data_IF_860299774604
#
_entry.id   IF_860299774604
#
_cell.length_a   1.000
_cell.length_b   1.000
_cell.length_c   1.000
_cell.angle_alpha   90.00
_cell.angle_beta   90.00
_cell.angle_gamma   90.00
#
_symmetry.space_group_name_H-M   'P 1'
#
loop_
_entity.id
_entity.type
_entity.pdbx_description
1 polymer ?
#
# COMPACT_ATOMS: atom_id res chain seq x y z
N UNK A 1 16.96 7.61 12.98
CA UNK A 1 17.25 7.88 11.56
C UNK A 1 17.40 9.25 11.31
N UNK A 2 18.41 9.91 10.71
CA UNK A 2 18.33 11.17 10.43
C UNK A 2 16.95 11.71 9.41
N UNK A 3 16.23 12.68 9.83
CA UNK A 3 15.54 13.10 9.08
C UNK A 3 16.46 14.67 8.27
N UNK A 4 16.47 14.52 6.84
CA UNK A 4 17.20 15.52 5.81
C UNK A 4 16.61 16.50 6.71
N UNK A 5 17.69 17.82 6.22
CA UNK A 5 17.04 19.27 6.57
C UNK A 5 16.06 19.89 6.02
N UNK A 6 15.58 19.57 5.15
CA UNK A 6 14.46 19.71 4.24
C UNK A 6 13.37 19.57 4.66
N UNK A 7 12.78 18.08 5.06
CA UNK A 7 12.05 17.81 5.72
C UNK A 7 11.98 18.09 7.17
N UNK A 8 12.44 18.32 7.80
CA UNK A 8 12.74 19.18 9.05
C UNK A 8 11.73 20.25 8.46
N UNK A 9 12.72 21.03 7.86
CA UNK A 9 11.76 22.51 7.78
C UNK A 9 10.30 22.66 7.03
N UNK A 10 9.38 21.49 6.96
CA UNK A 10 9.00 21.13 6.02
C UNK A 10 7.47 21.24 7.37
N UNK A 11 8.18 20.26 8.21
CA UNK A 11 7.48 19.90 9.22
C UNK A 11 6.92 21.11 10.14
N UNK A 12 8.58 22.20 10.43
CA UNK A 12 8.07 23.17 11.16
C UNK A 12 7.23 24.43 10.83
N UNK A 13 7.27 24.25 9.26
CA UNK A 13 6.51 24.75 8.05
C UNK A 13 4.61 24.74 8.67
N UNK A 14 4.86 23.24 8.53
CA UNK A 14 3.22 22.71 8.10
C UNK A 14 2.71 22.55 10.32
N UNK A 15 3.41 22.93 11.15
CA UNK A 15 3.24 22.43 12.17
C UNK A 15 2.78 24.33 12.62
N UNK A 16 3.89 25.10 12.29
CA UNK A 16 3.43 26.29 12.39
C UNK A 16 2.07 26.85 11.37
N UNK A 17 1.86 26.21 9.94
CA UNK A 17 0.21 26.82 9.62
C UNK A 17 -0.89 25.97 10.47
N UNK A 18 -0.75 24.98 11.23
CA UNK A 18 -1.96 24.16 11.57
C UNK A 18 -1.99 24.79 12.94
N UNK A 19 -1.34 25.46 13.54
CA UNK A 19 -1.43 26.04 15.02
C UNK A 19 -0.49 24.51 15.71
N UNK A 20 0.15 23.89 15.18
CA UNK A 20 0.16 22.31 16.58
C UNK A 20 1.89 22.26 16.65
N UNK A 21 1.60 20.90 17.52
CA UNK A 21 3.12 21.17 17.74
C UNK A 21 3.78 19.77 16.94
N UNK A 22 5.25 20.48 16.64
CA UNK A 22 6.17 19.55 15.22
C UNK A 22 5.75 17.99 15.73
N UNK A 23 5.48 17.19 17.11
CA UNK A 23 5.37 16.20 16.79
C UNK A 23 4.05 15.46 16.45
N UNK A 24 2.89 16.62 16.73
CA UNK A 24 1.52 16.68 16.33
C UNK A 24 1.68 16.31 14.65
N UNK A 25 2.52 17.44 14.16
CA UNK A 25 2.77 17.80 12.36
C UNK A 25 2.92 16.33 11.68
N UNK A 26 4.22 16.08 12.62
CA UNK A 26 5.07 14.86 12.03
C UNK A 26 4.00 13.41 12.37
N UNK A 27 2.91 13.31 13.16
CA UNK A 27 2.48 12.30 13.50
C UNK A 27 0.86 12.39 12.32
N UNK A 28 0.63 13.73 12.20
CA UNK A 28 -0.64 13.38 11.06
C UNK A 28 0.01 13.30 9.84
N UNK A 29 1.31 14.05 9.54
CA UNK A 29 2.26 13.52 8.15
C UNK A 29 2.07 12.20 7.88
N UNK A 30 2.72 11.19 8.59
CA UNK A 30 2.75 9.90 8.67
C UNK A 30 1.09 9.34 8.54
N UNK A 31 0.07 9.45 9.01
CA UNK A 31 -1.33 9.19 9.26
C UNK A 31 -1.84 9.46 7.39
N UNK A 32 -1.21 10.41 7.17
CA UNK A 32 -1.46 11.06 5.95
C UNK A 32 -1.09 10.16 4.69
N UNK A 33 0.34 9.84 4.94
CA UNK A 33 0.67 9.20 4.27
C UNK A 33 0.37 8.01 4.12
N UNK A 34 0.12 7.04 5.60
CA UNK A 34 -0.19 5.53 6.04
C UNK A 34 -2.11 5.94 4.87
N UNK A 35 -2.35 6.50 5.48
CA UNK A 35 -3.91 6.50 4.36
C UNK A 35 -3.84 6.85 3.19
N UNK A 36 -3.24 7.39 2.46
CA UNK A 36 -2.88 7.32 1.22
C UNK A 36 -2.65 6.35 0.31
N UNK A 37 -1.56 5.47 1.21
CA UNK A 37 -1.01 4.40 0.70
C UNK A 37 -2.04 3.03 0.87
N UNK A 38 -2.70 2.99 1.98
CA UNK A 38 -3.93 2.40 2.05
C UNK A 38 -5.30 2.20 0.77
N UNK A 39 -5.17 3.78 0.40
CA UNK A 39 -6.12 3.79 -0.27
C UNK A 39 -5.71 3.36 -2.04
N UNK A 40 -4.45 4.24 -1.85
CA UNK A 40 -3.52 3.49 -3.28
C UNK A 40 -3.82 1.87 -3.36
N UNK A 41 -3.50 0.92 -2.31
CA UNK A 41 -3.27 0.06 -2.20
C UNK A 41 -4.82 -0.70 -2.75
N UNK A 42 -6.18 -0.39 -1.88
CA UNK A 42 -7.28 -0.93 -2.19
C UNK A 42 -7.84 -0.33 -3.96
N UNK A 43 -7.51 0.60 -3.98
CA UNK A 43 -7.80 1.43 -5.86
C UNK A 43 -7.12 0.13 -6.56
N UNK A 44 -5.58 -0.14 -6.69
CA UNK A 44 -5.06 -0.87 -7.17
C UNK A 44 -5.50 -2.27 -6.99
N UNK A 45 -6.19 -2.92 -6.09
CA UNK A 45 -6.87 -4.27 -6.09
C UNK A 45 -8.32 -4.44 -6.60
N UNK A 46 -9.07 -3.50 -6.11
CA UNK A 46 -9.85 -2.99 -7.21
C UNK A 46 -10.10 -3.06 -8.03
N UNK A 47 -9.22 -2.55 -9.21
CA UNK A 47 -8.76 -2.31 -10.34
C UNK A 47 -8.77 -3.75 -10.81
N UNK A 48 -7.29 -4.75 -9.83
CA UNK A 48 -7.06 -5.94 -10.49
C UNK A 48 -8.43 -6.64 -10.60
N UNK A 49 -9.07 -6.84 -9.63
CA UNK A 49 -10.16 -7.85 -9.33
C UNK A 49 -11.59 -7.25 -10.25
N UNK A 50 -11.80 -5.78 -10.87
CA UNK A 50 -11.95 -6.40 -12.10
C UNK A 50 -11.89 -6.23 -13.47
N UNK A 51 -10.41 -5.98 -13.66
CA UNK A 51 -9.77 -6.78 -14.67
C UNK A 51 -9.70 -8.42 -15.34
N UNK A 52 -9.74 -8.93 -13.59
CA UNK A 52 -9.33 -10.48 -13.52
C UNK A 52 -10.46 -11.32 -14.49
N UNK A 53 -11.88 -10.81 -14.11
CA UNK A 53 -12.92 -11.74 -14.87
C UNK A 53 -12.88 -11.89 -16.82
N UNK A 54 -12.23 -10.73 -17.43
CA UNK A 54 -11.94 -10.47 -18.99
C UNK A 54 -10.03 -11.13 -19.09
N UNK A 55 -9.52 -11.40 -18.54
CA UNK A 55 -8.44 -11.88 -18.52
C UNK A 55 -8.56 -13.43 -19.37
N UNK A 56 -7.79 -14.44 -20.94
CA UNK A 56 -8.01 -15.39 -21.39
C UNK A 56 -7.34 -15.91 -20.58
N UNK A 57 -6.95 -17.49 -20.80
CA UNK A 57 -6.27 -18.27 -20.19
C UNK A 57 -4.87 -17.95 -20.39
N UNK A 58 -4.52 -17.83 -21.18
CA UNK A 58 -2.34 -17.51 -21.23
C UNK A 58 -2.10 -16.10 -20.56
N UNK A 59 -2.85 -15.10 -20.35
CA UNK A 59 -2.54 -13.93 -19.47
C UNK A 59 -3.20 -14.51 -18.03
N UNK A 60 -3.93 -15.45 -17.56
CA UNK A 60 -3.90 -15.98 -16.00
C UNK A 60 -3.23 -17.16 -15.73
N UNK A 61 -2.53 -17.74 -16.61
CA UNK A 61 -1.61 -18.36 -16.68
C UNK A 61 -0.22 -17.53 -16.25
N UNK A 62 -0.34 -16.57 -16.70
CA UNK A 62 0.97 -15.40 -16.71
C UNK A 62 1.31 -14.88 -15.18
N UNK A 63 -0.27 -14.58 -14.89
CA UNK A 63 -0.56 -13.87 -13.67
C UNK A 63 -0.58 -14.74 -12.21
N UNK A 64 -0.95 -16.26 -12.72
CA UNK A 64 -0.73 -16.84 -11.49
C UNK A 64 0.74 -17.21 -11.11
N UNK A 65 1.67 -17.87 -12.41
CA UNK A 65 2.97 -17.99 -12.26
C UNK A 65 4.10 -17.01 -11.67
N UNK A 66 3.24 -15.21 -11.97
CA UNK A 66 3.97 -14.40 -11.36
C UNK A 66 3.49 -14.20 -9.76
N UNK A 67 2.48 -14.92 -9.49
CA UNK A 67 1.82 -14.82 -7.98
C UNK A 67 3.26 -15.86 -7.20
N UNK A 68 3.46 -16.83 -7.83
CA UNK A 68 4.24 -18.21 -7.51
C UNK A 68 5.26 -17.80 -7.34
N UNK A 69 5.57 -16.85 -8.11
CA UNK A 69 7.67 -16.14 -8.44
C UNK A 69 7.43 -15.65 -7.16
N UNK A 70 6.49 -14.37 -6.78
CA UNK A 70 6.61 -13.19 -5.98
C UNK A 70 6.12 -13.95 -4.47
N UNK A 71 5.51 -14.75 -4.16
CA UNK A 71 4.70 -14.89 -3.02
C UNK A 71 4.89 -17.16 -3.16
N UNK A 72 5.63 -17.87 -3.06
CA UNK A 72 5.73 -18.89 -3.40
C UNK A 72 4.33 -19.76 -2.65
N UNK A 73 4.20 -19.37 -1.75
CA UNK A 73 3.29 -20.07 -0.69
C UNK A 73 2.05 -19.71 -0.48
N UNK A 74 1.69 -18.69 -1.60
CA UNK A 74 0.26 -18.02 -1.39
C UNK A 74 -0.63 -18.80 -1.46
N UNK A 75 -0.60 -19.39 -3.18
CA UNK A 75 -1.83 -20.88 -3.05
C UNK A 75 -2.14 -21.84 -2.23
N UNK A 76 -0.62 -21.83 -1.42
CA UNK A 76 -0.73 -23.39 -0.54
C UNK A 76 -1.37 -23.25 0.71
N UNK A 77 -1.09 -21.18 1.09
CA UNK A 77 -1.91 -21.08 2.19
C UNK A 77 -3.10 -21.14 1.69
N UNK A 78 -4.21 -20.30 0.67
CA UNK A 78 -5.24 -20.24 0.40
C UNK A 78 -5.89 -21.29 0.29
N UNK A 79 -5.78 -22.30 -0.31
CA UNK A 79 -6.40 -24.20 -0.59
C UNK A 79 -6.58 -24.74 1.02
N UNK A 80 -4.93 -24.39 1.84
CA UNK A 80 -5.30 -24.81 3.31
C UNK A 80 -6.04 -23.78 3.98
N UNK A 81 -6.50 -22.50 3.39
CA UNK A 81 -7.87 -22.01 4.36
C UNK A 81 -9.33 -21.96 3.79
N UNK A 82 -9.66 -22.81 2.68
CA UNK A 82 -10.38 -23.03 2.08
C UNK A 82 -11.19 -24.40 2.40
N UNK A 83 -10.36 -25.28 2.96
CA UNK A 83 -10.58 -26.27 3.46
C UNK A 83 -10.81 -26.40 5.13
N UNK A 84 -11.19 -25.80 5.49
CA UNK A 84 -11.03 -25.00 7.45
C UNK A 84 -12.49 -24.85 7.53
#
# INVERSE_FOLDING_TARGET
MKVKKENQEWIKQYAKSYGISEEEALNKLISEVRENQETARANMQQEIIERLPNLNFEQMREVRQLVEKLYPTFFQVLSKAITK
#
